data_IF_579854357975
#
_entry.id   IF_579854357975
#
_cell.length_a   1.000
_cell.length_b   1.000
_cell.length_c   1.000
_cell.angle_alpha   90.00
_cell.angle_beta   90.00
_cell.angle_gamma   90.00
#
_symmetry.space_group_name_H-M   'P 1'
#
loop_
_entity.id
_entity.type
_entity.pdbx_description
1 polymer ?
#
# COMPACT_ATOMS: atom_id res chain seq x y z
N UNK A 1 16.70 3.69 8.68
CA UNK A 1 16.73 2.60 7.00
C UNK A 1 18.00 4.08 6.24
N UNK A 2 18.80 2.77 5.83
CA UNK A 2 19.57 3.25 4.59
C UNK A 2 19.48 3.77 3.40
N UNK A 3 20.14 4.55 2.48
CA UNK A 3 19.63 5.40 1.22
C UNK A 3 19.19 4.46 0.03
N UNK A 4 19.86 2.96 0.24
CA UNK A 4 19.12 1.95 -0.78
C UNK A 4 18.17 1.57 -0.26
N UNK A 5 17.76 1.77 0.81
CA UNK A 5 16.43 0.90 1.66
C UNK A 5 15.34 2.04 0.90
N UNK A 6 15.13 3.17 0.94
CA UNK A 6 14.57 4.20 1.01
C UNK A 6 14.35 4.32 -0.27
N UNK A 7 15.43 3.72 -1.54
CA UNK A 7 15.12 4.20 -2.68
C UNK A 7 14.17 2.85 -3.14
N UNK A 8 13.89 1.83 -2.56
CA UNK A 8 13.73 0.44 -2.90
C UNK A 8 12.05 0.73 -1.82
N UNK A 9 12.13 1.27 -1.19
CA UNK A 9 10.62 1.48 -0.35
C UNK A 9 10.57 2.52 -1.82
N UNK A 10 10.39 3.33 -2.12
CA UNK A 10 10.01 4.48 -3.15
C UNK A 10 9.68 3.55 -4.83
N UNK A 11 10.47 2.47 -4.95
CA UNK A 11 10.51 1.71 -5.71
C UNK A 11 9.05 0.96 -6.00
N UNK A 12 9.09 0.37 -5.01
CA UNK A 12 8.12 -1.02 -4.06
C UNK A 12 6.38 -0.37 -4.32
N UNK A 13 6.20 0.52 -3.40
CA UNK A 13 5.31 1.64 -3.45
C UNK A 13 4.83 2.21 -4.63
N UNK A 14 5.75 2.26 -6.15
CA UNK A 14 5.51 2.72 -7.25
C UNK A 14 4.74 1.43 -7.83
N UNK A 15 5.80 0.43 -7.64
CA UNK A 15 5.23 -1.48 -8.37
C UNK A 15 3.57 -1.80 -7.53
N UNK A 16 3.21 -1.42 -6.85
CA UNK A 16 2.23 -1.59 -5.73
C UNK A 16 1.20 -0.72 -6.43
N UNK A 17 1.33 0.47 -6.55
CA UNK A 17 0.19 1.37 -6.67
C UNK A 17 -0.61 1.05 -8.52
N UNK A 18 0.93 0.86 -8.88
CA UNK A 18 0.64 0.07 -10.49
C UNK A 18 -0.25 -0.81 -10.33
N UNK A 19 -0.30 -1.96 -9.63
CA UNK A 19 -0.64 -3.28 -9.74
C UNK A 19 -2.15 -2.78 -9.27
N UNK A 20 -2.20 -2.14 -7.88
CA UNK A 20 -3.38 -2.26 -7.09
C UNK A 20 -4.36 -1.05 -7.95
N UNK A 21 -4.26 0.02 -9.20
CA UNK A 21 -4.95 0.27 -9.64
C UNK A 21 -5.71 -0.75 -11.08
N UNK A 22 -5.09 -1.61 -11.51
CA UNK A 22 -5.19 -1.85 -12.67
C UNK A 22 -6.42 -3.34 -11.87
N UNK A 23 -6.20 -3.50 -10.49
CA UNK A 23 -7.12 -4.61 -9.73
C UNK A 23 -8.69 -3.80 -9.67
N UNK A 24 -7.99 -2.67 -9.71
CA UNK A 24 -9.14 -1.23 -8.85
C UNK A 24 -10.41 -1.49 -10.20
N UNK A 25 -9.80 -0.68 -11.19
CA UNK A 25 -10.15 -1.15 -12.96
C UNK A 25 -11.73 -2.13 -12.57
N UNK A 26 -11.16 -3.00 -12.12
CA UNK A 26 -11.74 -4.65 -12.23
C UNK A 26 -12.98 -4.88 -11.65
N UNK A 27 -12.87 -3.42 -10.34
CA UNK A 27 -13.87 -3.61 -9.57
C UNK A 27 -15.52 -3.28 -10.35
N UNK A 28 -16.76 -3.62 -9.67
CA UNK A 28 -17.75 -3.04 -9.97
C UNK A 28 -17.90 -2.03 -9.88
N UNK A 29 -18.77 -1.26 -11.23
CA UNK A 29 -18.57 0.73 -11.14
C UNK A 29 -18.76 1.13 -10.26
N UNK A 30 -19.81 0.47 -9.23
CA UNK A 30 -20.34 1.24 -8.07
C UNK A 30 -19.15 1.68 -7.29
N UNK A 31 -18.35 0.42 -6.81
CA UNK A 31 -17.17 -0.13 -5.84
C UNK A 31 -16.06 1.13 -6.48
N UNK A 32 -15.95 1.13 -7.39
CA UNK A 32 -14.85 1.82 -8.25
C UNK A 32 -14.64 3.28 -8.03
N UNK A 33 -16.10 4.30 -8.05
CA UNK A 33 -15.86 5.23 -7.34
C UNK A 33 -16.50 5.88 -6.23
N UNK A 34 -16.53 4.26 -5.30
CA UNK A 34 -16.51 4.37 -4.17
C UNK A 34 -15.21 4.03 -3.06
N UNK A 35 -14.92 2.72 -2.87
CA UNK A 35 -14.01 2.38 -2.12
C UNK A 35 -12.42 2.63 -3.24
N UNK A 36 -12.84 2.34 -4.49
CA UNK A 36 -12.18 2.45 -5.15
C UNK A 36 -10.91 3.43 -5.64
N UNK A 37 -12.04 5.31 -5.84
CA UNK A 37 -11.48 6.47 -5.53
C UNK A 37 -10.81 6.51 -4.11
N UNK A 38 -11.21 5.70 -2.68
CA UNK A 38 -10.74 6.13 -2.20
C UNK A 38 -9.37 5.62 -1.61
N UNK A 39 -9.16 4.23 -2.12
CA UNK A 39 -8.14 3.80 -2.34
C UNK A 39 -7.07 4.36 -3.06
N UNK A 40 -7.57 5.24 -4.76
CA UNK A 40 -6.54 5.38 -5.10
C UNK A 40 -5.83 7.50 -4.78
N UNK A 41 -6.75 7.47 -3.88
CA UNK A 41 -6.03 9.32 -3.14
C UNK A 41 -5.21 8.54 -2.11
N UNK A 42 -5.20 7.52 -1.17
CA UNK A 42 -4.28 6.52 -0.60
C UNK A 42 -3.00 6.67 -1.62
N UNK A 43 -3.45 5.99 -2.45
CA UNK A 43 -2.24 5.60 -2.77
C UNK A 43 -1.36 6.55 -3.28
N UNK A 44 -1.49 7.72 -3.74
CA UNK A 44 -1.08 9.38 -3.75
C UNK A 44 -0.29 9.75 -2.74
N UNK A 45 -1.50 9.44 -1.76
CA UNK A 45 -0.42 10.05 -0.87
C UNK A 45 0.74 8.95 -0.15
N UNK A 46 0.40 7.76 -0.27
CA UNK A 46 1.42 7.05 0.08
C UNK A 46 2.92 7.23 -0.94
N UNK A 47 2.74 7.38 -2.02
CA UNK A 47 3.81 7.65 -3.10
C UNK A 47 4.45 8.47 -2.68
N UNK A 48 3.51 10.01 -2.27
CA UNK A 48 4.53 11.41 -1.87
C UNK A 48 4.82 10.79 -0.78
N UNK A 49 4.65 10.01 -0.05
CA UNK A 49 5.00 10.25 1.68
C UNK A 49 6.85 9.38 1.76
N UNK A 50 6.40 8.02 0.50
CA UNK A 50 7.76 7.57 0.29
C UNK A 50 8.80 8.11 -0.74
N UNK A 51 8.07 9.10 -1.49
CA UNK A 51 8.94 10.33 -1.94
C UNK A 51 9.89 10.88 -1.27
N UNK A 52 9.36 11.84 -0.05
CA UNK A 52 9.65 12.53 0.75
C UNK A 52 10.58 11.65 1.67
N UNK A 53 10.30 10.39 2.01
CA UNK A 53 11.17 9.16 2.72
C UNK A 53 12.99 9.94 2.75
N UNK A 54 13.23 10.08 1.31
CA UNK A 54 14.68 10.12 1.31
C UNK A 54 15.23 11.66 1.42
N UNK A 55 14.41 12.65 2.12
CA UNK A 55 15.20 13.92 2.56
C UNK A 55 14.63 14.14 4.01
N UNK A 56 13.60 13.28 4.33
CA UNK A 56 13.04 13.86 6.00
C UNK A 56 12.45 12.52 6.56
N UNK A 57 12.68 11.66 7.58
CA UNK A 57 12.58 10.76 8.01
C UNK A 57 10.90 10.38 8.62
N UNK A 58 9.96 10.10 7.51
CA UNK A 58 8.44 9.73 7.76
C UNK A 58 8.54 8.49 7.75
N UNK A 59 9.21 7.71 7.66
CA UNK A 59 9.13 6.03 8.03
C UNK A 59 7.63 5.61 8.77
N UNK A 60 7.79 6.19 9.99
CA UNK A 60 6.82 5.59 10.85
C UNK A 60 4.96 6.47 10.17
N UNK A 61 4.82 7.21 9.88
CA UNK A 61 3.41 8.17 9.14
C UNK A 61 3.58 7.46 7.86
N UNK A 62 4.19 6.75 7.16
CA UNK A 62 4.18 6.15 5.92
C UNK A 62 4.08 4.39 6.30
N UNK A 63 4.51 4.17 7.53
CA UNK A 63 3.58 2.45 7.91
C UNK A 63 2.41 2.33 8.26
N UNK A 64 1.85 3.83 8.95
CA UNK A 64 0.55 3.92 9.39
C UNK A 64 -0.35 4.18 8.18
N UNK A 65 -0.07 5.21 6.64
CA UNK A 65 -0.58 5.04 5.67
C UNK A 65 -0.79 3.18 4.96
N UNK A 66 0.19 2.82 5.16
CA UNK A 66 0.40 1.37 4.55
C UNK A 66 -0.57 0.70 5.26
N UNK A 67 -0.43 0.27 6.86
CA UNK A 67 -1.69 -0.23 7.72
C UNK A 67 -2.72 0.12 6.95
N UNK A 68 -3.17 1.74 6.88
CA UNK A 68 -4.69 1.82 6.79
C UNK A 68 -5.16 1.35 4.87
N UNK A 69 -4.01 1.23 3.86
CA UNK A 69 -4.23 0.79 3.03
C UNK A 69 -4.23 -0.91 3.41
N UNK A 70 -3.48 -1.50 3.83
CA UNK A 70 -3.95 -2.77 4.46
C UNK A 70 -5.66 -2.87 4.44
N UNK A 71 -6.14 -2.69 5.77
CA UNK A 71 -7.36 -2.19 6.19
C UNK A 71 -8.32 -2.31 5.41
N UNK A 72 -8.14 -1.48 4.39
CA UNK A 72 -9.29 -1.16 3.45
C UNK A 72 -8.95 -2.45 2.12
N UNK A 73 -7.82 -2.86 1.75
CA UNK A 73 -7.96 -3.44 1.19
C UNK A 73 -8.70 -5.37 1.84
N UNK A 74 -7.94 -5.66 3.32
CA UNK A 74 -9.13 -6.75 3.71
C UNK A 74 -10.65 -6.61 3.25
N UNK A 75 -11.04 -5.60 3.75
CA UNK A 75 -12.47 -4.78 3.78
C UNK A 75 -12.75 -5.63 2.36
N UNK A 76 -11.91 -5.21 1.10
CA UNK A 76 -12.81 -5.36 -0.02
C UNK A 76 -12.56 -6.55 -0.25
N UNK A 77 -11.36 -7.62 -0.27
CA UNK A 77 -11.41 -8.66 0.09
C UNK A 77 -12.68 -9.82 0.94
N UNK A 78 -13.03 -9.28 1.86
CA UNK A 78 -13.97 -9.80 2.55
C UNK A 78 -15.70 -9.75 2.06
N UNK A 79 -15.54 -8.33 1.31
CA UNK A 79 -16.67 -8.20 0.89
C UNK A 79 -17.16 -8.37 -0.85
N UNK A 80 -15.99 -9.45 -1.51
CA UNK A 80 -15.73 -10.18 -2.36
C UNK A 80 -15.30 -8.93 -3.44
N UNK A 81 -15.13 -7.76 -3.21
CA UNK A 81 -15.00 -6.69 -4.15
C UNK A 81 -13.51 -7.00 -4.97
N UNK A 82 -12.86 -7.22 -4.45
CA UNK A 82 -11.18 -8.17 -4.89
C UNK A 82 -10.75 -9.35 -4.50
N UNK A 83 -9.82 -9.54 -4.88
CA UNK A 83 -9.87 -11.31 -5.20
C UNK A 83 -7.98 -11.55 -4.84
N UNK A 84 -8.15 -12.47 -4.11
CA UNK A 84 -6.52 -12.93 -3.76
C UNK A 84 -6.09 -14.04 -4.81
N UNK A 85 -7.04 -14.19 -5.60
CA UNK A 85 -6.52 -15.87 -6.48
C UNK A 85 -7.47 -15.47 -7.83
N UNK A 86 -7.03 -15.89 -8.78
CA UNK A 86 -7.22 -15.75 -10.39
C UNK A 86 -6.99 -14.61 -10.91
N UNK A 87 -7.52 -14.36 -12.26
CA UNK A 87 -7.21 -13.46 -12.66
C UNK A 87 -6.93 -11.93 -12.42
N UNK A 88 -6.76 -10.72 -12.12
CA UNK A 88 -6.53 -8.86 -11.73
C UNK A 88 -6.42 -9.39 -10.18
N UNK A 89 -5.98 -10.22 -9.78
CA UNK A 89 -5.95 -10.27 -7.85
C UNK A 89 -5.17 -9.34 -7.24
N UNK A 90 -5.22 -9.34 -6.09
CA UNK A 90 -4.44 -8.17 -5.61
C UNK A 90 -3.18 -9.40 -4.63
N UNK A 91 -2.59 -10.64 -5.16
CA UNK A 91 -1.80 -11.44 -4.32
C UNK A 91 -0.77 -10.63 -4.71
N UNK A 92 0.30 -9.99 -5.96
CA UNK A 92 1.14 -9.40 -5.88
C UNK A 92 1.45 -8.06 -5.60
N UNK A 93 0.39 -7.00 -5.27
CA UNK A 93 0.56 -5.56 -5.05
C UNK A 93 0.91 -6.10 -3.57
N UNK A 94 -0.09 -7.24 -2.45
CA UNK A 94 -0.23 -7.09 -1.19
C UNK A 94 1.20 -7.83 -0.85
N UNK A 95 1.87 -8.65 -1.47
CA UNK A 95 3.25 -9.47 -1.07
C UNK A 95 3.86 -7.64 -1.31
N UNK A 96 4.07 -7.21 -2.09
CA UNK A 96 4.83 -5.90 -1.82
C UNK A 96 4.15 -4.91 -0.70
N UNK A 97 2.89 -4.91 -0.38
CA UNK A 97 2.89 -4.01 0.85
C UNK A 97 3.26 -4.70 2.03
N UNK A 98 3.28 -5.91 1.57
CA UNK A 98 3.59 -6.52 3.10
C UNK A 98 5.52 -6.31 3.40
N UNK A 99 5.97 -6.28 1.90
CA UNK A 99 7.76 -6.36 2.40
C UNK A 99 7.83 -4.56 2.79
N UNK A 100 6.73 -4.11 2.08
CA UNK A 100 7.22 -2.43 2.40
C UNK A 100 6.72 -2.20 4.25
N UNK A 101 5.80 -2.65 4.65
CA UNK A 101 5.54 -2.68 5.71
C UNK A 101 6.55 -3.25 7.10
N UNK A 102 7.54 -4.24 6.58
CA UNK A 102 8.33 -4.85 6.88
C UNK A 102 9.59 -3.96 7.14
N UNK A 103 10.20 -2.88 6.36
CA UNK A 103 10.72 -2.32 5.97
C UNK A 103 10.81 -0.69 6.66
N UNK A 104 9.18 -0.45 6.82
CA UNK A 104 8.79 0.44 7.39
C UNK A 104 8.37 0.53 9.11
N UNK A 105 8.45 -0.51 9.79
CA UNK A 105 7.77 -1.03 10.68
C UNK A 105 9.11 -0.37 11.86
N UNK A 106 8.29 0.60 12.51
CA UNK A 106 8.72 1.68 13.84
C UNK A 106 9.25 0.20 14.34
N UNK A 107 10.02 0.82 15.21
CA UNK A 107 11.20 -0.15 16.65
C UNK A 107 10.13 -0.27 17.80
N UNK A 108 9.74 -1.25 17.99
CA UNK A 108 8.42 -1.24 19.54
C UNK A 108 10.11 -0.71 20.53
N UNK A 109 9.37 -0.12 20.99
CA UNK A 109 10.36 -0.20 22.62
C UNK A 109 9.90 -1.03 23.22
N UNK A 110 10.82 -1.94 23.25
CA UNK A 110 10.48 -3.28 24.47
C UNK A 110 10.28 -2.69 25.48
N UNK A 111 10.64 -2.67 25.85
CA UNK A 111 10.52 -2.43 26.85
C UNK A 111 10.37 -3.02 27.56
N UNK A 112 10.22 -2.90 27.93
CA UNK A 112 9.85 -3.24 27.83
C UNK A 112 10.00 -3.37 28.80
#
# INVERSE_FOLDING_TARGET
MSADEKLDVYAKVSDMSKYLRKSIEQMPKYYRYDIGDEIKKLLRDIKFKAYLLQWKDCSEELYFMLQHLKILLDECIDDGILLMSGKYTIFEPRKILDAVLSLTQPKMNSQK
#
